data_IF_283175403985
#
_entry.id   IF_283175403985
#
_cell.length_a   1.000
_cell.length_b   1.000
_cell.length_c   1.000
_cell.angle_alpha   90.00
_cell.angle_beta   90.00
_cell.angle_gamma   90.00
#
_symmetry.space_group_name_H-M   'P 1'
#
loop_
_entity.id
_entity.type
_entity.pdbx_description
1 polymer ?
#
# COMPACT_ATOMS: atom_id res chain seq x y z
N UNK A 1 38.53 27.91 18.53
CA UNK A 1 37.80 27.25 17.50
C UNK A 1 37.34 25.68 18.28
N UNK A 2 36.30 25.13 18.37
CA UNK A 2 36.54 24.15 18.59
C UNK A 2 36.49 23.25 17.27
N UNK A 3 37.66 21.83 17.09
CA UNK A 3 37.69 21.41 16.08
C UNK A 3 36.48 19.87 16.26
N UNK A 4 35.32 20.16 16.15
CA UNK A 4 34.43 19.18 16.22
C UNK A 4 34.95 17.52 15.49
N UNK A 5 35.91 17.54 15.53
CA UNK A 5 36.89 16.40 15.24
C UNK A 5 38.01 15.82 16.25
N UNK A 6 37.92 16.73 16.97
CA UNK A 6 38.95 16.55 18.07
C UNK A 6 38.49 15.55 18.88
N UNK A 7 39.42 13.95 19.46
CA UNK A 7 39.08 12.94 19.95
C UNK A 7 38.57 13.56 21.34
N UNK A 8 39.00 14.68 21.97
CA UNK A 8 38.63 15.05 23.15
C UNK A 8 36.72 15.42 23.21
N UNK A 9 36.18 15.95 22.23
CA UNK A 9 34.89 16.21 21.68
C UNK A 9 34.06 15.11 21.37
N UNK A 10 34.36 14.59 20.66
CA UNK A 10 33.83 13.06 19.73
C UNK A 10 33.95 12.01 21.38
N UNK A 11 34.57 11.75 22.10
CA UNK A 11 35.06 11.27 23.82
C UNK A 11 33.47 11.94 24.37
N UNK A 12 33.70 13.40 24.91
CA UNK A 12 32.74 13.58 25.39
C UNK A 12 31.35 13.81 24.78
N UNK A 13 31.08 14.13 23.60
CA UNK A 13 30.04 13.92 22.81
C UNK A 13 29.17 12.28 23.13
N UNK A 14 30.49 11.05 22.93
CA UNK A 14 29.75 9.64 23.42
C UNK A 14 29.41 9.27 24.31
N UNK A 15 30.24 9.79 25.37
CA UNK A 15 29.70 9.66 26.45
C UNK A 15 27.94 10.36 27.22
N UNK A 16 27.77 11.62 26.62
CA UNK A 16 26.53 12.45 26.45
C UNK A 16 25.36 11.46 25.33
N UNK A 17 26.34 10.62 24.45
CA UNK A 17 25.19 9.57 23.72
C UNK A 17 24.61 10.56 21.98
N UNK A 18 25.43 11.75 21.85
CA UNK A 18 25.16 12.23 21.12
C UNK A 18 26.04 12.49 19.55
N UNK A 19 26.68 11.22 19.68
CA UNK A 19 27.14 10.76 18.09
C UNK A 19 26.66 9.99 17.73
N UNK A 20 27.17 10.16 16.24
CA UNK A 20 26.63 9.02 15.19
C UNK A 20 27.01 8.23 14.64
N UNK A 21 26.72 6.95 14.25
CA UNK A 21 27.24 5.83 14.22
C UNK A 21 29.15 6.28 13.31
N UNK A 22 28.55 6.93 12.62
CA UNK A 22 29.81 7.39 11.48
C UNK A 22 30.94 8.29 12.43
N UNK A 23 30.55 8.77 13.44
CA UNK A 23 31.54 9.53 14.52
C UNK A 23 31.86 8.86 15.22
N UNK A 24 31.02 7.63 15.42
CA UNK A 24 31.97 6.41 16.71
C UNK A 24 32.89 5.53 16.20
N UNK A 25 32.30 5.15 14.64
CA UNK A 25 33.63 4.60 13.98
C UNK A 25 34.90 5.29 13.79
N UNK A 26 34.53 6.55 13.72
CA UNK A 26 35.72 7.86 13.43
C UNK A 26 36.59 7.35 15.04
N UNK A 27 35.98 7.74 16.03
CA UNK A 27 36.14 7.22 17.61
C UNK A 27 37.25 6.23 17.41
N UNK A 28 36.59 5.19 17.46
CA UNK A 28 37.56 3.98 17.63
C UNK A 28 38.87 3.53 16.69
N UNK A 29 38.92 4.64 16.05
CA UNK A 29 39.98 4.27 14.82
C UNK A 29 40.83 5.02 15.32
N UNK A 30 40.44 6.78 16.01
CA UNK A 30 41.32 7.42 16.97
C UNK A 30 42.03 6.88 18.10
N UNK A 31 41.76 6.09 18.79
CA UNK A 31 41.73 5.17 19.64
C UNK A 31 42.71 3.91 19.80
N UNK A 32 42.40 3.60 18.59
CA UNK A 32 44.12 2.64 17.99
C UNK A 32 44.82 3.21 17.82
N UNK A 33 45.25 4.54 17.85
CA UNK A 33 46.57 5.15 17.30
C UNK A 33 47.70 4.88 18.23
N UNK A 34 48.88 4.90 18.25
CA UNK A 34 50.09 4.77 19.36
C UNK A 34 49.53 6.09 20.35
N UNK A 35 49.69 7.44 19.76
CA UNK A 35 50.21 8.49 20.65
C UNK A 35 48.07 8.87 20.66
N UNK A 36 47.72 8.83 22.22
CA UNK A 36 46.82 9.48 22.69
C UNK A 36 47.15 10.63 23.65
N UNK A 37 46.43 11.65 23.34
CA UNK A 37 46.69 12.39 24.69
C UNK A 37 46.57 11.72 26.07
N UNK A 38 47.20 11.89 27.50
CA UNK A 38 47.33 11.49 28.44
C UNK A 38 46.17 11.04 29.04
N UNK A 39 45.51 12.33 29.17
CA UNK A 39 44.20 12.54 30.21
C UNK A 39 42.90 11.76 29.44
N UNK A 40 43.20 11.22 28.11
CA UNK A 40 42.22 9.85 27.78
C UNK A 40 43.16 8.86 27.79
N UNK A 41 43.91 8.15 27.85
CA UNK A 41 44.70 7.06 28.10
C UNK A 41 43.73 6.23 29.02
N UNK A 42 42.93 6.73 29.85
CA UNK A 42 42.47 5.16 30.83
C UNK A 42 41.50 4.59 30.37
N UNK A 43 40.65 5.68 29.32
CA UNK A 43 39.83 5.29 28.12
C UNK A 43 40.01 4.12 26.89
N UNK A 44 41.57 4.10 26.58
CA UNK A 44 41.80 3.61 25.79
C UNK A 44 41.27 1.94 25.62
N UNK A 45 41.54 1.60 26.79
CA UNK A 45 40.93 0.36 26.67
C UNK A 45 39.70 -0.27 26.38
N UNK A 46 38.84 0.59 27.04
CA UNK A 46 37.16 0.53 27.14
C UNK A 46 36.86 0.68 25.52
N UNK A 47 37.70 1.47 24.92
CA UNK A 47 37.57 1.97 23.36
C UNK A 47 37.95 0.28 22.25
N UNK A 48 38.98 0.31 23.23
CA UNK A 48 39.52 -1.18 22.34
C UNK A 48 38.54 -2.66 22.27
N UNK A 49 38.09 -2.60 23.27
CA UNK A 49 37.59 -3.56 23.87
C UNK A 49 36.19 -3.67 23.16
N UNK A 50 35.26 -2.18 23.21
CA UNK A 50 33.56 -2.13 22.45
C UNK A 50 34.22 -2.70 20.84
N UNK A 51 35.54 -2.36 20.51
CA UNK A 51 35.60 -2.35 19.02
C UNK A 51 35.56 -3.72 18.77
N UNK A 52 36.50 -4.45 19.80
CA UNK A 52 36.63 -5.58 19.39
C UNK A 52 35.19 -6.89 19.45
N UNK A 53 34.10 -6.23 19.94
CA UNK A 53 32.69 -6.70 20.19
C UNK A 53 31.74 -6.70 19.23
N UNK A 54 32.18 -5.20 18.66
CA UNK A 54 31.32 -4.73 17.66
C UNK A 54 31.44 -5.16 16.67
N UNK A 55 30.20 -6.01 15.87
CA UNK A 55 30.41 -6.96 14.96
C UNK A 55 30.85 -6.02 14.15
N UNK A 56 31.76 -7.11 13.39
CA UNK A 56 32.01 -6.70 11.71
C UNK A 56 30.94 -6.15 10.67
N UNK A 57 30.11 -4.86 11.17
CA UNK A 57 29.46 -4.26 10.45
C UNK A 57 29.95 -2.92 9.50
N UNK A 58 31.14 -3.67 9.11
CA UNK A 58 31.55 -3.35 7.13
C UNK A 58 29.73 -4.63 6.81
N UNK A 59 28.73 -4.64 6.85
CA UNK A 59 28.05 -4.31 6.27
C UNK A 59 28.29 -4.49 5.20
N UNK A 60 28.72 -5.12 4.01
CA UNK A 60 28.92 -5.02 2.85
C UNK A 60 27.48 -4.88 2.45
N UNK A 61 27.03 -3.54 2.23
CA UNK A 61 25.97 -3.34 1.35
C UNK A 61 26.17 -4.12 0.16
N UNK A 62 26.37 -5.42 -0.38
CA UNK A 62 25.77 -5.76 -1.12
C UNK A 62 24.35 -5.91 -1.49
N UNK A 63 24.50 -5.26 -3.29
CA UNK A 63 23.39 -4.58 -3.42
C UNK A 63 22.41 -5.83 -3.80
N UNK A 64 21.32 -5.73 -2.62
CA UNK A 64 20.30 -6.82 -2.69
C UNK A 64 19.91 -6.91 -3.87
N UNK A 65 20.11 -7.96 -4.24
CA UNK A 65 19.65 -9.27 -5.07
C UNK A 65 18.80 -8.58 -6.46
N UNK A 66 19.39 -8.37 -7.41
CA UNK A 66 19.06 -8.80 -8.76
C UNK A 66 17.73 -7.64 -9.09
N UNK A 67 17.77 -6.36 -9.30
CA UNK A 67 16.65 -5.49 -9.70
C UNK A 67 15.55 -5.65 -10.27
N UNK A 68 15.82 -7.49 -11.55
CA UNK A 68 14.67 -7.73 -12.22
C UNK A 68 13.98 -8.54 -11.21
N UNK A 69 14.28 -9.29 -10.62
CA UNK A 69 13.08 -9.76 -9.31
C UNK A 69 12.30 -8.38 -8.61
N UNK A 70 12.73 -7.41 -8.66
CA UNK A 70 12.16 -6.16 -7.88
C UNK A 70 11.05 -5.85 -9.21
N UNK A 71 11.72 -5.95 -10.37
CA UNK A 71 10.60 -5.29 -11.08
C UNK A 71 9.86 -6.21 -11.96
N UNK A 72 10.05 -8.19 -11.77
CA UNK A 72 8.55 -8.52 -11.78
C UNK A 72 7.70 -8.37 -10.56
N UNK A 73 8.08 -8.34 -9.54
CA UNK A 73 7.76 -8.25 -8.41
C UNK A 73 6.35 -6.88 -7.99
N UNK A 74 6.52 -5.94 -8.61
CA UNK A 74 6.28 -4.95 -9.17
C UNK A 74 4.97 -4.77 -10.14
N UNK A 75 5.74 -5.27 -11.23
CA UNK A 75 4.35 -5.55 -12.74
C UNK A 75 3.31 -6.83 -12.09
N UNK A 76 3.90 -8.02 -11.21
CA UNK A 76 2.73 -8.59 -10.79
C UNK A 76 2.08 -8.40 -9.83
N UNK A 77 1.96 -6.87 -8.81
CA UNK A 77 1.57 -6.28 -8.31
C UNK A 77 0.47 -5.92 -9.04
N UNK A 78 1.06 -5.21 -10.52
CA UNK A 78 0.24 -4.05 -10.90
C UNK A 78 -0.96 -5.14 -11.82
N UNK A 79 -0.70 -6.04 -12.08
CA UNK A 79 -1.31 -7.13 -13.11
C UNK A 79 -2.37 -7.56 -12.27
N UNK A 80 -2.34 -7.91 -10.85
CA UNK A 80 -3.38 -8.68 -9.69
C UNK A 80 -4.10 -7.43 -9.73
N UNK A 81 -3.75 -6.19 -9.69
CA UNK A 81 -4.77 -5.21 -8.91
C UNK A 81 -5.71 -5.37 -10.18
N UNK A 82 -5.19 -5.39 -11.73
CA UNK A 82 -5.83 -4.50 -12.96
C UNK A 82 -7.01 -6.06 -13.21
N UNK A 83 -6.37 -7.39 -13.15
CA UNK A 83 -7.12 -8.43 -13.03
C UNK A 83 -8.47 -8.30 -12.37
N UNK A 84 -7.86 -8.34 -10.71
CA UNK A 84 -9.48 -8.17 -10.11
C UNK A 84 -10.34 -6.96 -10.12
N UNK A 85 -10.21 -5.78 -10.54
CA UNK A 85 -10.76 -4.61 -10.81
C UNK A 85 -11.63 -5.26 -12.24
N UNK A 86 -11.28 -5.65 -13.15
CA UNK A 86 -11.85 -6.08 -14.41
C UNK A 86 -12.56 -7.07 -14.06
N UNK A 87 -12.64 -8.14 -13.22
CA UNK A 87 -13.50 -9.69 -12.77
C UNK A 87 -14.40 -8.76 -12.05
N UNK A 88 -14.05 -8.10 -11.01
CA UNK A 88 -15.27 -7.38 -10.05
C UNK A 88 -15.85 -6.74 -11.06
N UNK A 89 -15.76 -5.71 -12.04
CA UNK A 89 -16.26 -5.02 -12.72
C UNK A 89 -17.19 -5.97 -14.27
N UNK A 90 -16.82 -6.85 -14.70
CA UNK A 90 -17.50 -7.72 -15.00
C UNK A 90 -18.51 -8.91 -14.26
N UNK A 91 -17.81 -9.04 -13.07
CA UNK A 91 -19.02 -9.98 -12.43
C UNK A 91 -20.16 -8.43 -11.82
N UNK A 92 -19.94 -7.63 -11.32
CA UNK A 92 -21.23 -6.69 -11.46
C UNK A 92 -22.15 -6.49 -12.35
N UNK A 93 -21.86 -6.50 -13.44
CA UNK A 93 -22.40 -6.22 -14.36
C UNK A 93 -23.63 -7.41 -14.90
N UNK A 94 -23.27 -8.58 -13.95
CA UNK A 94 -23.92 -9.98 -13.93
C UNK A 94 -24.90 -9.94 -13.16
N UNK A 95 -25.24 -8.99 -12.63
CA UNK A 95 -26.27 -8.89 -11.26
C UNK A 95 -27.74 -7.97 -11.47
N UNK A 96 -27.88 -7.41 -13.15
CA UNK A 96 -28.61 -6.93 -13.48
C UNK A 96 -29.71 -7.82 -14.28
N UNK A 97 -29.91 -9.12 -13.89
CA UNK A 97 -31.11 -9.63 -13.96
C UNK A 97 -32.53 -9.46 -13.80
N UNK A 98 -33.28 -8.96 -14.52
CA UNK A 98 -34.53 -8.38 -14.38
C UNK A 98 -35.46 -9.43 -14.37
N UNK A 99 -36.10 -10.03 -12.75
CA UNK A 99 -36.73 -11.15 -13.02
C UNK A 99 -37.90 -11.24 -12.14
N UNK A 100 -39.16 -11.64 -13.17
CA UNK A 100 -40.69 -11.24 -12.08
C UNK A 100 -41.42 -12.75 -12.83
N UNK A 101 -42.54 -12.88 -11.55
CA UNK A 101 -43.19 -14.56 -11.28
C UNK A 101 -44.50 -13.66 -11.85
N UNK A 102 -44.76 -14.25 -13.43
CA UNK A 102 -46.48 -14.26 -13.99
C UNK A 102 -46.59 -15.33 -14.22
N UNK A 103 -47.93 -15.47 -13.66
CA UNK A 103 -48.86 -16.55 -13.20
C UNK A 103 -47.97 -18.10 -12.69
N UNK A 104 -47.58 -17.77 -11.74
CA UNK A 104 -46.46 -18.49 -11.06
C UNK A 104 -44.83 -19.09 -11.96
N UNK A 105 -45.17 -18.61 -13.18
CA UNK A 105 -43.94 -18.89 -13.37
C UNK A 105 -42.97 -18.13 -13.66
N UNK A 106 -41.63 -18.00 -13.31
CA UNK A 106 -40.17 -17.18 -13.62
C UNK A 106 -40.01 -17.13 -14.91
N UNK A 107 -40.24 -16.09 -14.93
CA UNK A 107 -39.63 -15.03 -16.36
C UNK A 107 -38.47 -14.12 -16.14
N UNK A 108 -37.49 -14.00 -17.04
CA UNK A 108 -36.44 -13.28 -17.17
C UNK A 108 -36.36 -12.12 -18.70
N UNK A 109 -37.42 -12.49 -19.46
CA UNK A 109 -37.61 -11.76 -20.78
C UNK A 109 -38.38 -10.39 -20.15
N UNK A 110 -37.28 -9.67 -20.73
CA UNK A 110 -37.80 -8.08 -20.21
C UNK A 110 -39.17 -7.32 -21.25
N UNK A 111 -39.28 -8.39 -22.24
CA UNK A 111 -40.24 -7.64 -23.00
C UNK A 111 -41.42 -8.22 -22.68
N UNK A 112 -41.62 -9.55 -22.00
CA UNK A 112 -42.66 -10.48 -21.64
C UNK A 112 -43.21 -9.59 -20.38
N UNK A 113 -42.49 -9.27 -19.72
CA UNK A 113 -42.35 -8.49 -18.17
C UNK A 113 -43.00 -7.55 -18.32
N UNK A 114 -42.46 -6.71 -19.38
CA UNK A 114 -43.00 -5.33 -19.54
C UNK A 114 -44.25 -5.53 -20.22
N UNK A 115 -44.62 -6.15 -21.38
CA UNK A 115 -46.30 -6.31 -22.18
C UNK A 115 -46.92 -6.26 -20.73
N UNK A 116 -46.98 -7.38 -19.92
CA UNK A 116 -47.67 -7.92 -19.29
C UNK A 116 -47.69 -6.80 -17.91
N UNK A 117 -46.86 -6.37 -17.33
CA UNK A 117 -46.95 -4.78 -16.78
C UNK A 117 -47.76 -4.09 -17.20
N UNK A 118 -47.33 -3.37 -18.64
CA UNK A 118 -48.05 -2.49 -19.21
C UNK A 118 -49.58 -3.07 -19.80
N UNK A 119 -50.28 -4.03 -19.31
CA UNK A 119 -51.58 -4.80 -19.87
C UNK A 119 -52.15 -4.31 -18.49
N UNK A 120 -51.16 -5.07 -17.27
CA UNK A 120 -51.96 -5.11 -15.63
C UNK A 120 -52.29 -3.22 -15.41
N UNK A 121 -51.20 -2.49 -16.05
CA UNK A 121 -51.51 -1.11 -15.68
C UNK A 121 -52.58 -0.48 -16.21
N UNK A 122 -52.60 -0.79 -17.61
CA UNK A 122 -53.88 -0.32 -18.40
C UNK A 122 -55.69 -1.02 -17.64
N UNK A 123 -55.34 -1.77 -17.07
CA UNK A 123 -56.47 -2.37 -16.79
C UNK A 123 -56.91 -1.30 -15.34
N UNK A 124 -56.05 -1.03 -14.57
CA UNK A 124 -56.11 -0.43 -13.27
C UNK A 124 -56.16 1.17 -13.51
N UNK A 125 -55.42 1.78 -14.19
CA UNK A 125 -55.27 3.29 -14.81
C UNK A 125 -56.76 4.06 -15.13
N UNK A 126 -56.62 5.23 -14.72
CA UNK A 126 -57.66 6.43 -15.73
C UNK A 126 -56.91 6.59 -16.28
N UNK A 127 -58.27 7.27 -17.68
CA UNK A 127 -57.19 8.02 -18.80
C UNK A 127 -56.43 8.95 -18.46
N UNK A 128 -56.24 9.46 -17.29
CA UNK A 128 -55.61 11.12 -17.09
C UNK A 128 -54.25 10.55 -16.25
N UNK A 129 -54.04 9.62 -16.08
CA UNK A 129 -52.40 9.10 -15.94
C UNK A 129 -51.94 8.15 -16.18
N UNK A 130 -52.37 7.41 -17.54
CA UNK A 130 -51.82 6.42 -18.65
C UNK A 130 -50.45 6.94 -18.78
N UNK A 131 -50.19 7.75 -19.18
CA UNK A 131 -48.88 8.70 -19.87
C UNK A 131 -47.66 8.58 -18.59
N UNK A 132 -48.58 9.05 -17.15
CA UNK A 132 -47.26 8.85 -16.47
C UNK A 132 -46.56 7.43 -16.15
N UNK A 133 -47.72 6.66 -15.66
CA UNK A 133 -47.31 5.05 -15.74
C UNK A 133 -46.62 4.56 -16.76
N UNK A 134 -46.95 4.68 -17.93
CA UNK A 134 -46.25 4.42 -18.88
C UNK A 134 -44.72 4.81 -18.83
N UNK A 135 -44.39 6.21 -18.60
CA UNK A 135 -42.89 6.72 -18.31
C UNK A 135 -42.43 5.99 -17.28
N UNK A 136 -43.26 6.14 -16.25
CA UNK A 136 -42.61 5.49 -15.04
C UNK A 136 -41.95 3.95 -15.21
N UNK A 137 -42.53 3.03 -15.71
CA UNK A 137 -42.22 1.90 -16.39
C UNK A 137 -41.13 1.95 -17.67
N UNK A 138 -41.09 2.89 -18.09
CA UNK A 138 -40.24 3.09 -18.89
C UNK A 138 -38.61 3.29 -18.34
N UNK A 139 -38.88 4.04 -17.16
CA UNK A 139 -37.63 4.91 -16.66
C UNK A 139 -37.00 3.75 -16.05
N UNK A 140 -37.69 3.16 -15.47
CA UNK A 140 -37.52 1.75 -14.25
C UNK A 140 -36.47 0.56 -14.74
N UNK A 141 -36.70 0.05 -16.31
CA UNK A 141 -36.16 -0.71 -17.22
C UNK A 141 -35.28 -0.05 -18.16
N UNK A 142 -35.00 1.06 -17.79
CA UNK A 142 -34.06 1.97 -18.46
C UNK A 142 -33.89 1.41 -19.85
N UNK A 143 -35.13 1.37 -20.57
CA UNK A 143 -35.50 1.00 -22.16
C UNK A 143 -35.86 2.99 -23.27
N UNK A 144 -34.84 2.80 -24.04
CA UNK A 144 -34.93 3.81 -24.53
C UNK A 144 -36.30 3.64 -25.67
#
# INVERSE_FOLDING_TARGET
>A
MNNKNDIRTLTERFFLGETTLAEEQQLYQLYQREEIPQDLQPYRQMFLDMQAIAPDTVAEVRPLRSTHIRRWLVAASLALVIGFSTFFLFHHQQHEECVAYIYGQKTTDINVIMAEMKHSAEAMTTDAQHDIVESQLNEMFNIE
#
